data_IF_096693890336
#
_entry.id   IF_096693890336
#
_cell.length_a   1.000
_cell.length_b   1.000
_cell.length_c   1.000
_cell.angle_alpha   90.00
_cell.angle_beta   90.00
_cell.angle_gamma   90.00
#
_symmetry.space_group_name_H-M   'P 1'
#
loop_
_entity.id
_entity.type
_entity.pdbx_description
1 polymer ?
#
# COMPACT_ATOMS: atom_id res chain seq x y z
N UNK A 1 14.20 0.95 0.66
CA UNK A 1 13.29 1.53 1.41
C UNK A 1 13.08 3.48 1.00
N UNK A 2 14.35 3.57 1.05
CA UNK A 2 15.04 4.81 0.49
C UNK A 2 14.40 5.09 -0.74
N UNK A 3 14.27 4.43 -1.52
CA UNK A 3 14.43 5.06 -3.59
C UNK A 3 12.87 4.66 -3.26
N UNK A 4 11.87 3.77 -2.41
CA UNK A 4 10.43 3.99 -2.37
C UNK A 4 10.03 5.33 -1.62
N UNK A 5 10.41 5.98 -1.01
CA UNK A 5 9.82 6.87 0.12
C UNK A 5 10.47 8.24 -1.33
N UNK A 6 11.95 8.28 -1.47
CA UNK A 6 11.80 9.59 -2.78
C UNK A 6 11.02 9.14 -3.51
N UNK A 7 10.68 7.99 -4.65
CA UNK A 7 10.00 7.42 -6.00
C UNK A 7 8.54 8.27 -5.38
N UNK A 8 7.79 7.93 -4.16
CA UNK A 8 6.39 8.06 -3.69
C UNK A 8 6.43 9.55 -3.60
N UNK A 9 7.67 10.47 -3.16
CA UNK A 9 7.04 11.57 -2.79
C UNK A 9 7.42 12.61 -4.43
N UNK A 10 8.14 12.26 -5.32
CA UNK A 10 8.03 12.48 -6.45
C UNK A 10 7.29 12.06 -7.64
N UNK A 11 6.44 11.35 -7.01
CA UNK A 11 4.89 11.38 -8.20
C UNK A 11 3.93 11.69 -7.73
N UNK A 12 3.89 11.37 -6.27
CA UNK A 12 2.77 12.59 -5.28
C UNK A 12 2.36 13.86 -5.66
N UNK A 13 3.50 14.46 -5.92
CA UNK A 13 4.08 15.96 -6.58
C UNK A 13 4.05 15.85 -7.47
N UNK A 14 4.09 15.41 -8.41
CA UNK A 14 4.38 16.03 -9.82
C UNK A 14 3.13 15.00 -11.24
N UNK A 15 2.52 13.66 -10.38
CA UNK A 15 1.97 13.10 -11.11
C UNK A 15 0.88 12.63 -10.20
N UNK A 16 -0.06 13.20 -9.69
CA UNK A 16 -1.21 12.62 -8.68
C UNK A 16 -2.03 11.89 -9.28
N UNK A 17 -2.07 11.45 -10.56
CA UNK A 17 -2.97 10.36 -11.42
C UNK A 17 -2.13 9.20 -11.31
N UNK A 18 -1.06 9.19 -11.10
CA UNK A 18 -0.11 8.14 -11.00
C UNK A 18 -0.26 7.98 -9.56
N UNK A 19 -0.20 8.63 -8.29
CA UNK A 19 -0.13 8.50 -6.92
C UNK A 19 -1.62 7.64 -6.91
N UNK A 20 -2.50 7.70 -7.06
CA UNK A 20 -3.44 7.53 -7.43
C UNK A 20 -3.97 6.19 -7.79
N UNK A 21 -3.51 5.67 -8.75
CA UNK A 21 -3.15 4.47 -9.47
C UNK A 21 -2.55 3.29 -8.33
N UNK A 22 -1.35 3.58 -8.07
CA UNK A 22 -0.05 2.36 -7.48
C UNK A 22 -0.68 2.78 -6.08
N UNK A 23 -0.87 1.29 -5.57
CA UNK A 23 -0.97 1.13 -3.87
C UNK A 23 -2.67 1.88 -3.63
N UNK A 24 -3.62 1.36 -4.86
CA UNK A 24 -5.24 1.72 -4.69
C UNK A 24 -6.16 1.15 -4.41
N UNK A 25 -5.52 -0.58 -4.85
CA UNK A 25 -6.30 -1.34 -4.91
C UNK A 25 -6.59 -2.71 -3.97
N UNK A 26 -7.09 -3.70 -4.14
CA UNK A 26 -7.28 -4.67 -3.27
C UNK A 26 -7.08 -5.56 -3.72
N UNK A 27 -6.12 -6.57 -4.76
CA UNK A 27 -5.47 -7.24 -5.24
C UNK A 27 -4.33 -7.78 -4.42
N UNK A 28 -3.73 -7.15 -3.57
CA UNK A 28 -2.78 -7.85 -3.15
C UNK A 28 -3.27 -7.97 -1.36
N UNK A 29 -4.38 -8.08 -1.47
CA UNK A 29 -5.16 -8.03 0.34
C UNK A 29 -4.46 -9.49 0.57
N UNK A 30 -3.87 -9.32 2.07
CA UNK A 30 -3.56 -10.42 2.93
C UNK A 30 -4.77 -11.21 3.20
N UNK A 31 -4.90 -12.87 2.72
CA UNK A 31 -5.64 -14.04 2.73
C UNK A 31 -6.32 -13.73 4.11
N UNK A 32 -5.27 -14.03 5.50
CA UNK A 32 -6.22 -13.48 6.54
C UNK A 32 -6.84 -12.15 7.13
N UNK A 33 -6.54 -11.20 6.26
CA UNK A 33 -7.09 -9.75 6.60
C UNK A 33 -8.70 -9.57 6.37
N UNK A 34 -9.14 -8.57 6.68
CA UNK A 34 -10.80 -8.34 6.82
C UNK A 34 -11.00 -7.77 5.06
N UNK A 35 -12.41 -7.69 5.16
CA UNK A 35 -12.93 -7.26 3.86
C UNK A 35 -13.16 -5.57 4.10
N UNK A 36 -13.39 -5.16 5.50
CA UNK A 36 -13.82 -3.77 5.68
C UNK A 36 -12.11 -3.32 6.04
N UNK A 37 -10.96 -4.08 5.50
CA UNK A 37 -10.11 -2.89 5.60
C UNK A 37 -10.04 -1.39 4.73
N UNK A 38 -9.67 -0.39 5.22
CA UNK A 38 -9.60 1.02 4.29
C UNK A 38 -8.79 1.68 4.72
N UNK A 39 -7.76 1.59 5.57
CA UNK A 39 -7.10 2.34 5.75
C UNK A 39 -5.43 2.00 5.92
N UNK A 40 -4.88 2.56 5.72
CA UNK A 40 -3.22 2.57 6.12
C UNK A 40 -2.59 2.82 7.29
N UNK A 41 -2.05 1.83 7.87
CA UNK A 41 -1.39 2.20 9.58
C UNK A 41 -0.33 1.74 9.34
N UNK A 42 0.91 1.84 10.31
CA UNK A 42 2.63 1.80 10.44
C UNK A 42 2.40 0.61 11.44
N UNK A 43 1.65 1.04 12.90
CA UNK A 43 2.03 0.03 14.04
C UNK A 43 -0.02 -0.67 13.74
N UNK A 44 -0.13 -1.74 14.07
CA UNK A 44 -1.76 -2.46 13.85
C UNK A 44 -2.14 -3.32 14.87
N UNK A 45 -2.66 -3.18 16.23
CA UNK A 45 -3.20 -3.78 16.88
C UNK A 45 -4.06 -4.97 16.73
N UNK A 46 -4.16 -5.32 17.83
CA UNK A 46 -4.43 -6.98 17.92
C UNK A 46 -6.08 -7.10 17.76
N UNK A 47 -6.99 -6.40 17.38
CA UNK A 47 -8.17 -6.08 16.94
C UNK A 47 -8.29 -4.54 16.23
N UNK A 48 -7.06 -4.87 14.82
CA UNK A 48 -7.59 -3.79 14.32
C UNK A 48 -7.70 -4.26 12.81
N UNK A 49 -9.15 -5.09 12.43
CA UNK A 49 -9.16 -5.15 11.36
C UNK A 49 -9.27 -4.41 10.24
N UNK A 50 -9.56 -3.24 10.26
CA UNK A 50 -9.79 -2.28 9.17
C UNK A 50 -8.40 -1.73 8.69
N UNK A 51 -7.77 -1.93 9.08
CA UNK A 51 -6.29 -1.23 9.20
C UNK A 51 -5.02 -2.32 8.22
N UNK A 52 -3.98 -1.58 7.19
CA UNK A 52 -3.18 -2.62 6.39
C UNK A 52 -1.86 -1.78 6.41
N UNK A 53 -1.03 -2.48 6.03
CA UNK A 53 0.46 -1.67 5.93
C UNK A 53 0.38 -2.83 4.72
N UNK A 54 -0.18 -3.18 3.66
CA UNK A 54 0.09 -3.58 2.32
C UNK A 54 -0.52 -2.62 1.23
N UNK A 55 0.34 -2.45 0.91
CA UNK A 55 0.07 -1.61 -0.68
C UNK A 55 -0.81 -2.88 -1.57
N UNK A 56 -1.78 -2.50 -2.27
CA UNK A 56 -3.50 -2.76 -2.55
C UNK A 56 -3.69 -4.05 -1.84
N UNK A 57 -3.56 -3.99 -0.90
CA UNK A 57 -4.53 -4.67 0.32
C UNK A 57 -5.01 -4.20 0.97
N UNK A 58 -6.40 -3.27 0.30
CA UNK A 58 -7.41 -2.96 1.17
C UNK A 58 -8.56 -4.17 0.96
N UNK A 59 -9.79 -4.12 1.36
CA UNK A 59 -11.11 -5.06 1.19
C UNK A 59 -11.31 -4.85 0.10
N UNK A 60 -12.81 -5.17 -0.02
CA UNK A 60 -13.89 -5.39 -1.13
C UNK A 60 -14.53 -4.10 -0.78
N UNK A 61 -14.36 -3.13 0.27
CA UNK A 61 -15.05 -2.20 0.65
C UNK A 61 -13.73 -0.78 -0.20
N UNK A 62 -14.19 -0.11 -0.58
CA UNK A 62 -13.87 1.60 -1.10
C UNK A 62 -13.10 1.83 0.01
N UNK A 63 -11.72 1.99 -0.26
CA UNK A 63 -10.73 2.72 1.01
C UNK A 63 -10.97 4.11 1.07
N UNK A 64 -10.55 4.46 2.21
CA UNK A 64 -10.40 6.00 2.56
C UNK A 64 -9.65 7.16 1.67
N UNK A 65 -9.95 8.10 0.91
CA UNK A 65 -10.02 8.83 -0.02
C UNK A 65 -8.28 9.33 0.10
N UNK A 66 -8.14 9.50 1.03
CA UNK A 66 -5.85 9.69 1.65
C UNK A 66 -5.71 8.51 2.04
N UNK A 67 -6.11 7.78 1.71
CA UNK A 67 -5.47 6.49 1.76
C UNK A 67 -4.93 6.25 0.66
N UNK A 68 -5.64 6.53 -0.19
CA UNK A 68 -5.66 5.68 -1.83
C UNK A 68 -4.65 6.09 -2.97
N UNK A 69 -3.40 6.37 -2.11
CA UNK A 69 -2.44 7.08 -2.39
C UNK A 69 -0.97 6.59 -2.44
N UNK A 70 0.26 6.20 -3.48
CA UNK A 70 1.22 5.33 -3.10
C UNK A 70 1.33 6.53 -1.98
N UNK A 71 2.12 7.79 -2.10
CA UNK A 71 2.72 8.81 -1.44
C UNK A 71 2.42 8.57 0.18
N UNK A 72 0.65 8.34 0.20
CA UNK A 72 0.18 7.98 1.78
C UNK A 72 0.30 6.75 2.02
N UNK A 73 0.48 6.03 1.42
CA UNK A 73 1.41 4.73 1.94
C UNK A 73 2.06 4.84 1.62
N UNK A 74 3.49 5.32 1.49
CA UNK A 74 4.82 5.03 1.60
C UNK A 74 4.67 6.19 3.34
N UNK A 75 4.14 7.29 3.49
CA UNK A 75 3.85 7.97 4.55
C UNK A 75 3.22 7.43 6.14
N UNK A 76 2.29 6.51 5.86
CA UNK A 76 1.27 6.30 7.16
C UNK A 76 1.12 5.13 7.21
N UNK A 77 2.51 4.23 6.24
CA UNK A 77 2.94 2.83 6.92
C UNK A 77 4.56 2.89 7.34
N UNK A 78 5.27 3.99 7.25
CA UNK A 78 6.69 4.31 7.82
C UNK A 78 7.33 4.05 7.40
N UNK A 79 7.22 3.89 5.82
CA UNK A 79 8.27 3.36 5.38
C UNK A 79 9.87 4.12 5.35
N UNK A 80 10.00 5.28 5.57
CA UNK A 80 11.04 6.59 5.50
C UNK A 80 11.76 5.74 6.68
N UNK A 81 11.16 5.03 7.97
CA UNK A 81 11.43 4.85 9.25
C UNK A 81 11.93 3.52 9.43
N UNK A 82 11.80 2.57 8.13
CA UNK A 82 12.31 1.94 8.36
C UNK A 82 11.00 0.63 8.31
N UNK A 83 9.94 0.36 8.79
CA UNK A 83 9.03 0.24 8.94
C UNK A 83 7.94 -0.79 7.94
N UNK A 84 7.29 -1.56 7.34
CA UNK A 84 6.37 -1.99 6.87
C UNK A 84 6.87 -2.50 5.12
N UNK A 85 8.29 -2.27 5.10
CA UNK A 85 9.32 -2.90 3.96
C UNK A 85 10.11 -3.54 4.16
N UNK A 86 10.31 -4.00 2.96
CA UNK A 86 9.23 -4.70 1.79
C UNK A 86 8.20 -5.65 1.79
N UNK A 87 8.09 -5.77 3.18
CA UNK A 87 7.11 -7.07 3.43
C UNK A 87 5.87 -5.96 4.44
N UNK A 88 4.50 -6.51 3.19
CA UNK A 88 3.47 -5.93 4.16
C UNK A 88 2.70 -6.66 5.43
N UNK A 89 1.76 -5.96 6.27
CA UNK A 89 0.92 -6.38 7.49
C UNK A 89 -0.64 -6.22 7.01
N UNK A 90 -1.40 -6.90 7.73
CA UNK A 90 -2.30 -6.75 7.90
C UNK A 90 -3.17 -7.08 8.76
N UNK A 91 -4.17 -5.92 9.54
CA UNK A 91 -4.86 -6.20 10.74
C UNK A 91 -6.05 -8.15 10.50
N UNK A 92 -6.48 -8.23 11.50
CA UNK A 92 -7.58 -9.24 11.51
C UNK A 92 -8.38 -8.66 12.80
N UNK A 93 -9.06 -9.16 12.87
CA UNK A 93 -10.47 -8.59 13.92
C UNK A 93 -10.05 -9.91 15.32
N UNK A 94 -8.96 -10.46 15.51
CA UNK A 94 -8.32 -10.85 16.84
C UNK A 94 -6.98 -11.67 16.39
N UNK A 95 -6.12 -11.91 17.56
CA UNK A 95 -4.58 -12.52 17.11
C UNK A 95 -3.57 -11.63 16.76
N UNK A 96 -3.87 -10.47 16.57
CA UNK A 96 -2.58 -9.70 16.11
C UNK A 96 -2.73 -9.35 14.58
N UNK A 97 -2.08 -8.60 14.51
CA UNK A 97 -1.46 -8.28 12.60
C UNK A 97 -1.00 -9.40 11.53
N UNK A 98 -1.45 -10.05 11.02
CA UNK A 98 -0.47 -10.99 10.33
C UNK A 98 0.61 -10.60 9.40
N UNK A 99 1.40 -11.05 8.92
CA UNK A 99 2.74 -10.16 8.21
C UNK A 99 2.28 -10.89 6.59
N UNK A 100 2.40 -10.16 5.80
CA UNK A 100 2.54 -11.14 3.98
C UNK A 100 3.29 -11.48 4.00
N UNK A 101 3.40 -12.28 3.00
CA UNK A 101 4.37 -13.50 2.23
C UNK A 101 5.89 -12.03 2.14
N UNK A 102 7.01 -12.47 1.57
CA UNK A 102 8.40 -12.18 1.79
C UNK A 102 8.18 -11.20 0.52
N UNK A 103 8.65 -9.79 0.81
CA UNK A 103 8.84 -8.55 -0.22
C UNK A 103 6.95 -8.12 -0.77
N UNK A 104 6.36 -9.00 -0.09
CA UNK A 104 4.75 -8.62 -0.69
C UNK A 104 4.60 -7.21 -1.34
N UNK A 105 5.06 -6.40 -0.19
CA UNK A 105 5.01 -4.77 -1.09
C UNK A 105 5.15 -4.32 -2.08
N UNK A 106 6.48 -4.47 -2.01
CA UNK A 106 7.43 -4.61 -3.51
C UNK A 106 6.91 -5.13 -4.48
N UNK A 107 6.05 -6.66 -4.66
CA UNK A 107 5.20 -7.20 -5.44
C UNK A 107 4.40 -6.46 -5.52
N UNK A 108 3.69 -5.74 -4.86
CA UNK A 108 1.93 -5.44 -5.29
C UNK A 108 2.34 -3.74 -5.63
N UNK A 109 3.61 -2.94 -5.12
CA UNK A 109 4.03 -1.92 -6.13
C UNK A 109 4.49 -2.18 -7.47
N UNK A 110 5.39 -3.15 -7.86
CA UNK A 110 5.78 -3.69 -8.97
C UNK A 110 4.71 -3.99 -10.02
N UNK A 111 3.73 -4.62 -9.04
CA UNK A 111 2.45 -5.36 -10.34
C UNK A 111 1.76 -3.97 -10.72
N UNK A 112 1.26 -3.17 -9.60
CA UNK A 112 0.25 -1.85 -10.11
C UNK A 112 1.48 -0.87 -11.11
N UNK A 113 2.65 -0.65 -11.02
CA UNK A 113 3.09 0.11 -11.90
C UNK A 113 3.59 -0.40 -13.46
N UNK A 114 3.42 -1.92 -13.38
CA UNK A 114 2.78 -2.73 -14.56
C UNK A 114 1.32 -2.65 -15.28
N UNK A 115 0.59 -2.88 -14.34
CA UNK A 115 -1.09 -2.91 -14.83
C UNK A 115 -1.73 -1.94 -14.52
N UNK A 116 -1.76 -0.87 -14.11
CA UNK A 116 -2.88 -0.16 -13.60
C UNK A 116 -2.50 1.54 -14.56
N UNK A 117 -0.77 1.68 -14.97
CA UNK A 117 -0.29 2.66 -15.83
C UNK A 117 -0.49 2.48 -17.05
N UNK A 118 -0.90 3.04 -17.96
CA UNK A 118 -0.71 3.85 -19.19
C UNK A 118 0.56 3.46 -20.01
N UNK A 119 0.98 3.70 -21.32
CA UNK A 119 2.17 3.40 -21.76
C UNK A 119 2.99 4.96 -21.98
N UNK A 120 2.24 6.27 -21.27
CA UNK A 120 2.99 6.81 -21.29
C UNK A 120 3.24 7.19 -19.65
N UNK A 121 1.98 6.58 -18.96
CA UNK A 121 2.72 6.77 -17.61
C UNK A 121 3.61 5.73 -17.01
N UNK A 122 3.90 5.20 -18.04
CA UNK A 122 4.85 4.18 -17.40
C UNK A 122 6.42 4.30 -17.52
N UNK A 123 6.19 5.17 -19.05
CA UNK A 123 7.74 6.18 -19.25
C UNK A 123 7.93 6.76 -18.33
N UNK A 124 7.09 7.58 -17.28
CA UNK A 124 6.98 8.42 -16.46
C UNK A 124 7.85 7.72 -15.68
N UNK A 125 7.86 6.91 -15.12
CA UNK A 125 8.16 5.99 -13.71
C UNK A 125 9.35 4.77 -14.02
N UNK A 126 9.67 4.95 -14.91
CA UNK A 126 10.18 4.04 -15.35
C UNK A 126 12.05 4.74 -15.16
#
# INVERSE_FOLDING_TARGET
GKDIVQFAKAVGVSHPNIDGKVCSGSHAKIESSDTKTTTYAADIGATEDTKTAQCSGFGATTPTAGHRLLSKFVELTKIGEGKNWPTGKAGKSSNGPVSGATNSNAKAVATDLVKELNPDEKTIVA
#
